data_IF_971366994605
#
_entry.id   IF_971366994605
#
_cell.length_a   1.000
_cell.length_b   1.000
_cell.length_c   1.000
_cell.angle_alpha   90.00
_cell.angle_beta   90.00
_cell.angle_gamma   90.00
#
_symmetry.space_group_name_H-M   'P 1'
#
loop_
_entity.id
_entity.type
_entity.pdbx_description
1 polymer ?
#
# COMPACT_ATOMS: atom_id res chain seq x y z
N UNK A 1 0.52 -27.47 -8.10
CA UNK A 1 -0.70 -26.59 -8.78
C UNK A 1 -0.17 -25.34 -8.93
N UNK A 2 0.68 -24.87 -10.05
CA UNK A 2 1.52 -23.79 -9.86
C UNK A 2 -0.39 -22.66 -10.47
N UNK A 3 -0.96 -21.50 -10.14
CA UNK A 3 -1.83 -20.78 -10.78
C UNK A 3 -0.85 -19.63 -10.81
N UNK A 4 -0.86 -19.66 -12.09
CA UNK A 4 0.30 -18.58 -12.72
C UNK A 4 -1.03 -17.68 -13.03
N UNK A 5 -1.18 -16.52 -12.32
CA UNK A 5 -2.14 -15.41 -12.20
C UNK A 5 -1.50 -14.47 -13.87
N UNK A 6 -2.48 -14.80 -14.20
CA UNK A 6 -2.27 -13.74 -15.69
C UNK A 6 -3.13 -12.55 -15.23
N UNK A 7 -2.23 -11.19 -15.39
CA UNK A 7 -2.57 -10.02 -15.45
C UNK A 7 -3.40 -9.96 -16.95
N UNK A 8 -4.62 -9.94 -16.68
CA UNK A 8 -5.57 -9.65 -18.54
C UNK A 8 -5.53 -8.34 -18.71
N UNK A 9 -4.00 -7.95 -19.59
CA UNK A 9 -4.57 -6.63 -19.94
C UNK A 9 -5.52 -6.07 -20.74
N UNK A 10 -6.57 -6.09 -20.48
CA UNK A 10 -7.65 -5.89 -21.11
C UNK A 10 -7.66 -4.83 -21.94
N UNK A 11 -7.88 -4.27 -22.91
CA UNK A 11 -7.90 -3.32 -23.70
C UNK A 11 -8.60 -1.87 -23.58
N UNK A 12 -9.36 -1.92 -22.33
CA UNK A 12 -9.67 -0.67 -21.76
C UNK A 12 -9.19 0.06 -20.36
N UNK A 13 -7.33 0.13 -20.53
CA UNK A 13 -6.59 0.98 -20.13
C UNK A 13 -6.29 1.18 -18.64
N UNK A 14 -7.30 -0.12 -18.21
CA UNK A 14 -7.09 -0.23 -16.38
C UNK A 14 -7.58 -1.30 -16.23
N UNK A 15 -5.72 -2.00 -15.77
CA UNK A 15 -5.72 -3.23 -14.85
C UNK A 15 -5.89 -3.16 -13.38
N UNK A 16 -7.03 -3.36 -13.44
CA UNK A 16 -7.33 -4.25 -11.59
C UNK A 16 -6.67 -5.12 -11.17
N UNK A 17 -6.16 -4.98 -10.17
CA UNK A 17 -5.58 -6.25 -9.42
C UNK A 17 -5.46 -5.70 -7.69
N UNK A 18 -7.15 -6.51 -7.12
CA UNK A 18 -6.51 -6.39 -6.11
C UNK A 18 -6.57 -4.96 -5.09
N UNK A 19 -7.69 -4.06 -5.60
CA UNK A 19 -7.23 -2.71 -5.57
C UNK A 19 -6.73 -1.90 -5.95
N UNK A 20 -5.63 -1.95 -6.99
CA UNK A 20 -5.16 -1.44 -7.50
C UNK A 20 -5.13 -1.39 -8.99
N UNK A 21 -5.39 -0.03 -9.16
CA UNK A 21 -5.57 0.87 -10.79
C UNK A 21 -4.26 1.43 -11.20
N UNK A 22 -4.06 1.01 -12.56
CA UNK A 22 -2.66 1.83 -13.41
C UNK A 22 -3.40 1.90 -14.34
N UNK A 23 -3.35 3.70 -14.60
CA UNK A 23 -3.75 4.48 -15.88
C UNK A 23 -2.55 4.16 -16.31
N UNK A 24 -2.52 3.62 -17.61
CA UNK A 24 -1.24 3.27 -18.91
C UNK A 24 -0.75 5.02 -19.43
N UNK A 25 -1.83 5.69 -19.36
CA UNK A 25 -2.04 6.88 -20.38
C UNK A 25 -1.47 8.16 -19.45
N UNK A 26 -1.66 7.99 -18.20
CA UNK A 26 -0.97 9.45 -17.33
C UNK A 26 0.18 8.34 -16.47
N UNK A 27 0.75 7.45 -16.76
CA UNK A 27 1.44 6.18 -16.26
C UNK A 27 1.60 6.97 -14.23
N UNK A 28 0.14 6.14 -13.73
CA UNK A 28 -0.43 6.77 -12.42
C UNK A 28 -0.84 5.59 -11.98
N UNK A 29 -0.57 5.37 -10.99
CA UNK A 29 -1.50 4.46 -9.87
C UNK A 29 -2.64 5.06 -8.94
N UNK A 30 -3.78 4.52 -8.75
CA UNK A 30 -4.25 4.97 -8.02
C UNK A 30 -5.00 3.47 -7.45
N UNK A 31 -5.79 3.62 -6.34
CA UNK A 31 -5.91 2.47 -5.02
C UNK A 31 -7.48 2.89 -5.33
N UNK A 32 -8.47 1.55 -5.39
CA UNK A 32 -9.80 1.71 -5.10
C UNK A 32 -10.22 0.74 -3.91
N UNK A 33 -10.69 1.04 -2.94
CA UNK A 33 -10.60 0.71 -1.94
C UNK A 33 -12.37 1.00 -0.97
N UNK A 34 -12.96 -0.13 -1.04
CA UNK A 34 -13.74 0.07 -0.45
C UNK A 34 -14.60 -1.01 0.84
N UNK A 35 -14.52 -0.53 1.45
CA UNK A 35 -14.63 -1.34 3.04
C UNK A 35 -16.10 -0.78 3.50
N UNK A 36 -16.67 -2.35 3.85
CA UNK A 36 -17.61 -1.93 4.81
C UNK A 36 -17.47 -1.64 6.35
N UNK A 37 -17.85 -0.90 7.16
CA UNK A 37 -17.97 -1.39 8.85
C UNK A 37 -19.44 -2.24 8.99
N UNK A 38 -18.57 -3.39 9.27
CA UNK A 38 -20.06 -4.19 10.43
C UNK A 38 -19.59 -4.11 11.98
N UNK A 39 -20.81 -4.68 12.52
CA UNK A 39 -20.45 -4.57 13.78
C UNK A 39 -20.17 -5.38 14.53
N UNK A 40 -20.26 -6.77 13.73
CA UNK A 40 -19.45 -7.92 14.04
C UNK A 40 -18.04 -7.96 13.27
N UNK A 41 -17.15 -8.10 14.13
CA UNK A 41 -15.59 -7.93 13.38
C UNK A 41 -14.87 -9.69 13.47
N UNK A 42 -14.56 -10.23 12.82
CA UNK A 42 -14.31 -11.74 12.85
C UNK A 42 -12.84 -11.61 12.01
N UNK A 43 -12.22 -12.73 13.18
CA UNK A 43 -10.81 -12.88 12.62
C UNK A 43 -10.60 -13.09 10.53
N UNK A 44 -11.54 -14.04 10.39
CA UNK A 44 -11.69 -14.08 8.74
C UNK A 44 -12.32 -12.52 7.72
N UNK A 45 -13.20 -11.74 8.26
CA UNK A 45 -13.37 -10.44 8.23
C UNK A 45 -12.21 -9.49 7.74
N UNK A 46 -11.67 -9.60 9.30
CA UNK A 46 -10.23 -8.60 8.97
C UNK A 46 -9.58 -9.48 7.64
N UNK A 47 -8.89 -10.99 8.07
CA UNK A 47 -8.09 -10.70 6.68
C UNK A 47 -8.94 -10.97 5.20
N UNK A 48 -10.08 -11.44 4.91
CA UNK A 48 -11.01 -11.21 3.66
C UNK A 48 -10.53 -9.62 3.54
N UNK A 49 -10.50 -8.82 4.33
CA UNK A 49 -10.87 -7.31 4.58
C UNK A 49 -9.24 -6.77 4.04
N UNK A 50 -8.29 -7.43 4.12
CA UNK A 50 -7.12 -7.06 4.27
C UNK A 50 -6.25 -7.74 2.88
N UNK A 51 -6.76 -8.84 2.13
CA UNK A 51 -6.44 -9.02 1.04
C UNK A 51 -7.08 -8.93 0.06
N UNK A 52 -7.65 -7.69 -0.32
CA UNK A 52 -8.80 -7.02 -1.18
C UNK A 52 -7.63 -5.45 -1.77
N UNK A 53 -6.52 -5.84 -0.75
CA UNK A 53 -5.71 -4.56 -0.73
C UNK A 53 -4.00 -5.06 -1.20
N UNK A 54 -4.04 -4.78 -2.46
CA UNK A 54 -2.60 -5.47 -2.67
C UNK A 54 -1.70 -4.51 -2.92
N UNK A 55 -0.39 -4.40 -2.59
CA UNK A 55 0.52 -3.72 -2.67
C UNK A 55 1.90 -4.07 -3.09
N UNK A 56 1.90 -4.13 -4.39
CA UNK A 56 3.57 -4.49 -4.63
C UNK A 56 4.34 -3.28 -4.93
N UNK A 57 4.27 -2.26 -4.68
CA UNK A 57 5.64 -1.51 -4.83
C UNK A 57 5.95 -0.84 -3.37
N UNK A 58 5.55 -1.17 -2.38
CA UNK A 58 6.08 0.00 -1.56
C UNK A 58 4.92 0.87 -1.00
N UNK A 59 4.40 1.51 -2.01
CA UNK A 59 3.86 3.09 -1.67
C UNK A 59 2.91 3.56 -0.83
N UNK A 60 1.99 2.30 -0.48
CA UNK A 60 1.30 2.80 0.82
C UNK A 60 1.36 1.76 2.06
N UNK A 61 2.61 0.98 1.87
CA UNK A 61 3.50 0.41 3.05
C UNK A 61 2.89 1.03 4.09
N UNK A 62 3.31 2.08 4.74
CA UNK A 62 2.68 2.69 6.14
C UNK A 62 1.56 2.64 6.39
N UNK A 63 0.75 2.67 5.63
CA UNK A 63 -0.84 2.80 5.65
C UNK A 63 -0.68 0.84 5.83
N UNK A 64 -0.36 -0.02 5.14
CA UNK A 64 -0.15 -1.03 5.59
C UNK A 64 0.10 -1.64 6.90
N UNK A 65 1.16 -1.01 7.37
CA UNK A 65 1.88 -1.45 8.25
C UNK A 65 0.89 -1.40 10.22
N UNK A 66 -0.50 -0.91 9.92
CA UNK A 66 -1.19 -1.29 11.32
C UNK A 66 -2.22 -2.85 10.85
N UNK A 67 -2.47 -2.98 9.85
CA UNK A 67 -3.10 -4.15 9.36
C UNK A 67 -2.23 -5.40 9.94
N UNK A 68 -0.74 -5.39 8.89
CA UNK A 68 0.24 -5.67 9.36
C UNK A 68 0.92 -6.76 10.57
N UNK A 69 0.37 -5.71 11.78
CA UNK A 69 0.66 -5.63 12.93
C UNK A 69 -0.58 -6.03 13.85
N UNK A 70 -2.03 -5.75 13.36
CA UNK A 70 -2.94 -6.29 13.66
C UNK A 70 -3.46 -8.16 13.69
N UNK A 71 -2.60 -8.22 12.48
CA UNK A 71 -2.50 -9.91 12.02
C UNK A 71 -1.81 -10.97 12.99
N UNK A 72 -0.83 -10.59 13.52
CA UNK A 72 -0.27 -11.31 14.45
C UNK A 72 -0.84 -11.36 15.80
N UNK A 73 -1.55 -10.18 16.13
CA UNK A 73 -1.82 -10.26 17.39
C UNK A 73 -3.03 -11.37 17.57
N UNK A 74 -3.88 -11.04 15.92
CA UNK A 74 -5.35 -11.74 16.26
C UNK A 74 -4.76 -13.41 16.24
N UNK A 75 -3.95 -13.78 15.64
CA UNK A 75 -3.22 -14.83 15.01
C UNK A 75 -2.79 -15.94 17.11
N UNK A 76 -2.58 -14.81 17.57
CA UNK A 76 -1.78 -15.26 18.88
C UNK A 76 -3.09 -15.13 20.01
N UNK A 77 -4.26 -15.10 19.51
CA UNK A 77 -5.58 -14.80 20.24
C UNK A 77 -6.37 -16.51 20.20
N UNK A 78 -6.81 -17.33 21.13
CA UNK A 78 -7.25 -18.66 21.09
C UNK A 78 -8.56 -19.10 20.90
N UNK A 79 -8.83 -17.39 20.20
CA UNK A 79 -10.53 -17.64 19.59
C UNK A 79 -10.54 -18.00 18.13
N UNK A 80 -11.94 -18.81 17.79
CA UNK A 80 -12.24 -19.49 16.56
C UNK A 80 -12.00 -18.46 15.99
N UNK A 81 -12.19 -18.73 13.89
CA UNK A 81 -12.00 -17.35 13.32
C UNK A 81 -12.97 -16.78 12.91
N UNK A 82 -14.57 -17.66 13.38
CA UNK A 82 -15.66 -16.64 13.86
C UNK A 82 -16.53 -16.28 14.61
N UNK A 83 -15.28 -16.18 15.67
CA UNK A 83 -15.98 -15.69 16.86
C UNK A 83 -15.73 -14.02 16.62
N UNK A 84 -16.23 -13.06 17.86
CA UNK A 84 -15.86 -11.98 17.45
C UNK A 84 -14.75 -11.82 18.28
N UNK A 85 -13.83 -10.69 17.78
CA UNK A 85 -12.76 -10.31 18.37
C UNK A 85 -12.83 -9.11 19.72
N UNK A 86 -11.62 -9.27 20.34
CA UNK A 86 -11.59 -8.33 21.93
C UNK A 86 -11.97 -7.24 21.45
N UNK A 87 -12.54 -6.15 22.58
CA UNK A 87 -12.72 -4.60 22.36
C UNK A 87 -11.84 -3.73 21.97
N UNK A 88 -10.62 -4.26 22.48
CA UNK A 88 -9.60 -3.66 22.09
C UNK A 88 -8.95 -3.85 21.15
N UNK A 89 -8.97 -4.78 20.30
CA UNK A 89 -8.64 -4.93 18.56
C UNK A 89 -9.81 -4.52 17.65
N UNK A 90 -11.23 -4.40 18.31
CA UNK A 90 -12.24 -4.00 17.45
C UNK A 90 -12.46 -2.61 17.38
N UNK A 91 -11.66 -1.79 18.35
CA UNK A 91 -11.69 -0.15 18.42
C UNK A 91 -10.63 0.09 17.47
N UNK A 92 -9.27 -0.75 17.15
CA UNK A 92 -8.35 -0.13 16.50
C UNK A 92 -8.24 -0.65 15.19
N UNK A 93 -9.47 -1.57 14.89
CA UNK A 93 -9.63 -1.82 13.41
C UNK A 93 -10.56 -1.35 12.75
N UNK A 94 -11.86 -0.78 13.60
CA UNK A 94 -12.55 -0.21 13.17
C UNK A 94 -12.03 1.58 12.72
N UNK A 95 -11.32 2.14 14.00
CA UNK A 95 -10.35 3.40 13.14
C UNK A 95 -9.82 3.12 11.74
N UNK A 96 -8.97 1.72 11.94
CA UNK A 96 -7.99 1.64 10.46
C UNK A 96 -9.08 1.67 9.35
N UNK A 97 -10.20 0.98 9.89
CA UNK A 97 -10.91 0.76 8.41
C UNK A 97 -11.62 1.71 8.29
N UNK A 98 -11.85 2.47 8.99
CA UNK A 98 -12.24 4.39 8.82
C UNK A 98 -11.87 5.20 7.54
N UNK A 99 -10.06 4.89 8.07
CA UNK A 99 -9.35 5.48 7.55
C UNK A 99 -8.71 5.24 5.85
N UNK A 100 -9.55 3.88 6.05
CA UNK A 100 -8.42 3.02 4.99
C UNK A 100 -9.32 3.79 3.22
N UNK A 101 -10.61 4.01 3.37
CA UNK A 101 -11.16 4.38 2.21
C UNK A 101 -10.35 5.86 1.86
N UNK A 102 -9.79 6.26 2.12
CA UNK A 102 -9.00 7.89 2.07
C UNK A 102 -8.00 7.33 0.88
N UNK A 103 -7.59 6.17 0.69
CA UNK A 103 -6.27 5.71 0.04
C UNK A 103 -7.31 5.81 -1.55
N UNK A 104 -8.15 6.29 -2.20
CA UNK A 104 -9.10 6.12 -3.11
C UNK A 104 -8.56 7.81 -3.78
N UNK A 105 -7.95 8.35 -2.95
CA UNK A 105 -7.47 10.12 -3.11
C UNK A 105 -6.11 10.02 -3.84
N UNK A 106 -5.50 9.10 -3.37
CA UNK A 106 -3.73 8.70 -3.33
C UNK A 106 -4.27 8.85 -5.11
N UNK A 107 -3.33 9.28 -5.82
CA UNK A 107 -2.23 9.01 -6.88
C UNK A 107 -1.39 9.47 -7.24
N UNK A 108 -0.37 7.72 -7.35
CA UNK A 108 1.01 7.73 -7.28
C UNK A 108 1.58 8.11 -8.75
N UNK A 109 2.14 9.21 -9.23
CA UNK A 109 2.55 9.52 -10.76
C UNK A 109 4.13 8.51 -10.61
N UNK A 110 4.20 7.38 -12.14
CA UNK A 110 4.95 6.53 -12.21
C UNK A 110 6.24 7.34 -12.78
N UNK A 111 5.89 8.58 -13.94
CA UNK A 111 6.89 9.01 -13.95
C UNK A 111 8.00 9.82 -13.16
N UNK A 112 9.52 9.05 -13.56
CA UNK A 112 10.59 9.37 -12.54
C UNK A 112 10.97 10.30 -12.86
N UNK A 113 11.03 11.23 -14.33
CA UNK A 113 12.03 12.27 -14.84
C UNK A 113 11.43 13.37 -15.69
N UNK A 114 12.13 14.72 -15.40
CA UNK A 114 11.73 15.67 -15.80
C UNK A 114 12.16 15.55 -17.59
N UNK A 115 11.29 16.49 -18.44
CA UNK A 115 11.98 16.87 -19.63
C UNK A 115 12.95 16.83 -19.73
N UNK A 116 14.12 16.57 -21.01
CA UNK A 116 15.44 16.49 -21.16
C UNK A 116 16.26 16.77 -20.00
N UNK A 117 16.16 15.68 -19.05
CA UNK A 117 16.93 15.64 -17.57
C UNK A 117 18.81 15.78 -18.25
N UNK A 118 19.62 16.92 -17.50
CA UNK A 118 20.48 16.90 -17.61
C UNK A 118 21.31 16.62 -16.23
N UNK A 119 20.75 16.17 -15.16
CA UNK A 119 21.08 15.73 -13.83
C UNK A 119 20.56 14.85 -13.53
N UNK A 120 21.10 14.11 -12.32
CA UNK A 120 20.18 13.14 -12.26
C UNK A 120 21.03 12.62 -10.66
N UNK A 121 20.52 12.59 -9.31
CA UNK A 121 20.81 12.32 -8.25
C UNK A 121 20.37 11.39 -7.21
N UNK A 122 20.82 10.57 -6.94
CA UNK A 122 20.08 9.07 -6.31
C UNK A 122 20.14 9.53 -4.97
N UNK A 123 19.16 9.74 -3.81
CA UNK A 123 19.10 10.19 -2.19
C UNK A 123 18.49 8.69 -1.25
N UNK A 124 18.90 8.18 -1.09
CA UNK A 124 18.83 6.83 -0.09
C UNK A 124 18.49 7.61 1.77
N UNK A 125 17.02 7.01 1.94
CA UNK A 125 17.09 7.78 3.53
C UNK A 125 16.28 5.89 3.65
N UNK A 126 16.63 5.99 4.96
CA UNK A 126 16.58 4.46 5.95
C UNK A 126 15.78 5.54 7.11
N UNK A 127 14.44 5.26 7.92
CA UNK A 127 14.31 5.09 9.18
C UNK A 127 13.66 4.14 9.55
N UNK A 128 13.99 4.03 10.90
CA UNK A 128 13.53 2.99 12.32
C UNK A 128 12.51 3.52 13.05
N UNK A 129 11.78 2.55 13.44
CA UNK A 129 11.07 2.89 14.25
C UNK A 129 10.69 1.51 15.12
N UNK A 130 10.38 1.67 16.45
CA UNK A 130 10.04 -0.09 17.53
C UNK A 130 9.34 -0.80 16.59
N UNK A 131 8.18 -0.28 15.54
CA UNK A 131 6.92 -1.51 14.89
C UNK A 131 7.64 -1.36 13.74
N UNK A 132 8.40 -0.66 13.25
CA UNK A 132 8.83 -1.16 11.37
C UNK A 132 10.02 -0.52 11.12
N UNK A 133 10.62 -0.87 10.33
CA UNK A 133 11.95 -0.36 9.60
C UNK A 133 11.45 -0.11 7.90
N UNK A 134 12.07 1.13 7.72
CA UNK A 134 11.64 1.46 6.35
C UNK A 134 13.00 1.87 5.03
N UNK A 135 13.12 2.06 4.17
CA UNK A 135 13.77 2.65 3.29
C UNK A 135 13.38 2.79 2.20
N UNK A 136 13.87 3.89 1.49
CA UNK A 136 13.19 4.88 0.48
C UNK A 136 14.10 5.43 -0.46
N UNK A 137 14.26 5.14 -1.48
CA UNK A 137 15.06 5.94 -2.89
C UNK A 137 14.21 6.78 -3.39
N UNK A 138 14.73 8.05 -3.06
CA UNK A 138 14.40 9.17 -3.92
C UNK A 138 15.27 9.85 -5.48
N UNK A 139 14.52 9.38 -6.54
CA UNK A 139 15.65 10.14 -8.02
C UNK A 139 15.05 11.73 -8.04
N UNK A 140 15.89 12.29 -7.60
CA UNK A 140 15.96 14.35 -8.20
C UNK A 140 16.96 13.80 -9.42
N UNK A 141 15.94 14.74 -10.28
CA UNK A 141 16.48 15.27 -11.49
C UNK A 141 16.52 17.05 -11.89
N UNK A 142 17.40 17.31 -12.60
CA UNK A 142 17.12 18.76 -13.38
C UNK A 142 17.26 18.80 -13.97
N UNK A 143 16.50 19.55 -14.89
CA UNK A 143 16.49 19.77 -16.44
C UNK A 143 17.42 21.24 -16.77
N UNK A 144 17.52 21.05 -18.23
CA UNK A 144 18.11 22.41 -18.65
C UNK A 144 17.81 23.59 -18.04
N UNK A 145 16.60 23.96 -17.61
CA UNK A 145 15.88 25.37 -17.08
C UNK A 145 16.07 25.73 -15.94
N UNK A 146 16.93 24.86 -15.10
CA UNK A 146 17.55 24.25 -13.79
C UNK A 146 15.74 24.20 -12.82
N UNK A 147 15.40 23.46 -13.59
CA UNK A 147 13.76 23.00 -12.41
C UNK A 147 14.50 21.51 -12.29
N UNK A 148 13.84 21.00 -10.50
CA UNK A 148 13.79 20.46 -9.78
C UNK A 148 12.54 18.85 -9.52
N UNK A 149 13.29 18.21 -10.04
CA UNK A 149 12.07 16.96 -9.64
C UNK A 149 12.71 15.78 -9.11
N UNK A 150 11.82 15.46 -7.95
CA UNK A 150 12.29 14.88 -6.73
C UNK A 150 10.70 13.64 -7.06
N UNK A 151 11.10 12.05 -7.21
CA UNK A 151 9.94 11.14 -7.17
C UNK A 151 10.84 9.65 -6.22
N UNK A 152 9.83 9.54 -5.45
CA UNK A 152 10.22 8.56 -5.04
C UNK A 152 10.15 7.00 -5.79
N UNK A 153 11.38 6.24 -5.70
CA UNK A 153 11.45 5.46 -6.74
C UNK A 153 11.50 4.24 -6.28
N UNK A 154 11.69 3.91 -4.85
CA UNK A 154 11.63 2.33 -4.14
C UNK A 154 11.51 2.64 -2.69
N UNK A 155 10.49 2.70 -1.96
CA UNK A 155 9.79 2.05 -0.78
C UNK A 155 9.99 0.54 -0.27
N UNK A 156 10.49 0.37 0.37
CA UNK A 156 10.60 -0.79 1.29
C UNK A 156 10.88 -0.65 2.89
N UNK A 157 9.74 -1.40 3.21
CA UNK A 157 9.28 -1.73 4.64
C UNK A 157 9.05 -2.84 4.94
N UNK A 158 9.79 -3.55 6.35
CA UNK A 158 10.17 -4.92 6.87
C UNK A 158 9.54 -4.26 8.32
N UNK A 159 8.94 -5.50 9.19
CA UNK A 159 8.45 -5.58 10.26
C UNK A 159 10.17 -6.36 10.92
N UNK A 160 10.33 -5.91 12.29
CA UNK A 160 11.14 -6.66 13.44
C UNK A 160 10.86 -8.00 13.58
N UNK A 161 12.17 -8.47 13.45
CA UNK A 161 12.02 -9.97 13.50
C UNK A 161 12.02 -10.47 15.01
#
# INVERSE_FOLDING_TARGET
MHKQIYLDIDKNFNTKTLGLHWNCKLDSFKYSVNVLSELWVTKQIILSTMSQIFEPLGLICPILIKSKIIMPLLWSLKSNWDESIPSELHTTWVQYIHELPKLNMIQVQQQITCSSPISFEIHGFCNVSILAYGAYIYLKTINSKNETYVQLYAPNHELPH
#
